data_IF_497986341587
#
_entry.id   IF_497986341587
#
_cell.length_a   1.000
_cell.length_b   1.000
_cell.length_c   1.000
_cell.angle_alpha   90.00
_cell.angle_beta   90.00
_cell.angle_gamma   90.00
#
_symmetry.space_group_name_H-M   'P 1'
#
loop_
_entity.id
_entity.type
_entity.pdbx_description
1 polymer ?
#
# COMPACT_ATOMS: atom_id res chain seq x y z
N UNK A 1 -49.11 18.45 -37.05
CA UNK A 1 -48.20 18.34 -36.75
C UNK A 1 -47.05 17.45 -36.00
N UNK A 2 -46.87 16.85 -36.70
CA UNK A 2 -46.20 14.99 -36.26
C UNK A 2 -45.37 15.26 -35.16
N UNK A 3 -45.35 14.01 -34.37
CA UNK A 3 -44.40 13.70 -33.26
C UNK A 3 -42.79 13.22 -33.40
N UNK A 4 -42.30 13.71 -34.76
CA UNK A 4 -40.94 13.57 -35.65
C UNK A 4 -40.25 14.80 -35.33
N UNK A 5 -41.24 15.58 -35.47
CA UNK A 5 -40.09 17.71 -34.61
C UNK A 5 -39.95 17.48 -33.53
N UNK A 6 -40.40 16.53 -32.25
CA UNK A 6 -40.17 16.30 -31.10
C UNK A 6 -39.04 15.71 -30.64
N UNK A 7 -38.38 14.34 -31.46
CA UNK A 7 -37.37 13.61 -31.72
C UNK A 7 -36.24 14.47 -32.05
N UNK A 8 -36.48 15.32 -33.33
CA UNK A 8 -35.22 15.84 -33.88
C UNK A 8 -34.77 17.17 -32.95
N UNK A 9 -35.52 17.76 -32.17
CA UNK A 9 -34.92 18.44 -31.14
C UNK A 9 -34.49 18.25 -29.83
N UNK A 10 -34.52 16.97 -30.04
CA UNK A 10 -33.81 16.03 -28.90
C UNK A 10 -32.51 15.85 -29.43
N UNK A 11 -32.53 14.90 -30.39
CA UNK A 11 -31.07 14.52 -30.85
C UNK A 11 -30.24 15.90 -31.32
N UNK A 12 -30.51 17.24 -31.79
CA UNK A 12 -29.95 17.91 -31.81
C UNK A 12 -29.49 18.85 -30.60
N UNK A 13 -30.09 18.31 -29.57
CA UNK A 13 -29.40 19.19 -28.20
C UNK A 13 -28.11 18.27 -27.59
N UNK A 14 -27.97 16.98 -28.21
CA UNK A 14 -26.86 15.61 -27.97
C UNK A 14 -25.79 15.84 -28.38
N UNK A 15 -25.77 16.68 -29.19
CA UNK A 15 -24.35 16.41 -30.54
C UNK A 15 -23.73 18.21 -30.20
N UNK A 16 -24.26 19.35 -29.50
CA UNK A 16 -23.66 20.27 -29.35
C UNK A 16 -23.18 20.64 -27.67
N UNK A 17 -23.35 19.67 -26.78
CA UNK A 17 -22.63 19.88 -25.56
C UNK A 17 -21.04 19.03 -25.89
N UNK A 18 -19.95 19.97 -25.93
CA UNK A 18 -18.71 19.30 -25.56
C UNK A 18 -18.87 18.86 -24.04
N UNK A 19 -17.35 17.91 -24.44
CA UNK A 19 -17.70 16.95 -22.93
C UNK A 19 -17.04 17.46 -21.86
N UNK A 20 -17.44 18.61 -21.18
CA UNK A 20 -16.91 19.35 -19.94
C UNK A 20 -17.74 19.54 -19.03
N UNK A 21 -19.22 19.90 -19.63
CA UNK A 21 -20.53 20.15 -18.48
C UNK A 21 -21.44 19.28 -18.18
N UNK A 22 -20.50 18.37 -17.30
CA UNK A 22 -20.78 17.18 -16.00
C UNK A 22 -20.73 17.46 -14.50
N UNK A 23 -20.68 18.76 -14.33
CA UNK A 23 -20.13 19.33 -13.01
C UNK A 23 -21.29 19.30 -12.54
N UNK A 24 -22.35 18.73 -12.25
CA UNK A 24 -23.67 18.55 -11.35
C UNK A 24 -22.97 18.61 -9.57
N UNK A 25 -23.03 19.57 -9.05
CA UNK A 25 -23.25 19.46 -7.16
C UNK A 25 -21.97 20.17 -6.68
N UNK A 26 -20.52 20.32 -6.99
CA UNK A 26 -19.85 20.38 -6.08
C UNK A 26 -20.31 22.62 -5.72
N UNK A 27 -20.01 22.24 -4.30
CA UNK A 27 -20.41 23.84 -3.83
C UNK A 27 -19.83 24.50 -4.37
N UNK A 28 -20.44 26.04 -5.10
CA UNK A 28 -19.75 26.89 -5.66
C UNK A 28 -18.74 28.47 -5.09
N UNK A 29 -18.38 27.31 -3.78
CA UNK A 29 -17.30 28.14 -2.91
C UNK A 29 -15.71 27.17 -3.24
N UNK A 30 -15.69 26.55 -4.22
CA UNK A 30 -14.51 25.92 -4.20
C UNK A 30 -13.72 26.78 -5.65
N UNK A 31 -13.48 27.98 -6.00
CA UNK A 31 -13.48 28.48 -6.57
C UNK A 31 -12.53 29.50 -6.39
N UNK A 32 -12.70 29.66 -5.06
CA UNK A 32 -11.96 30.65 -3.62
C UNK A 32 -10.72 29.67 -3.20
N UNK A 33 -10.47 28.88 -2.96
CA UNK A 33 -9.89 27.86 -2.76
C UNK A 33 -8.62 27.68 -3.28
N UNK A 34 -7.30 28.10 -2.96
CA UNK A 34 -5.85 27.93 -3.60
C UNK A 34 -5.86 25.58 -4.31
N UNK A 35 -6.43 26.07 -5.11
CA UNK A 35 -6.36 24.40 -6.03
C UNK A 35 -4.43 24.06 -5.99
N UNK A 36 -4.38 22.61 -5.60
CA UNK A 36 -3.58 22.21 -5.58
C UNK A 36 -2.59 22.20 -7.37
N UNK A 37 -1.79 22.83 -6.51
CA UNK A 37 -0.61 23.07 -8.43
C UNK A 37 -0.75 21.56 -9.30
N UNK A 38 -1.31 21.20 -10.52
CA UNK A 38 -1.10 20.80 -11.36
C UNK A 38 0.37 19.77 -11.63
N UNK A 39 1.24 19.11 -11.06
CA UNK A 39 2.90 19.27 -11.43
C UNK A 39 3.35 17.57 -12.34
N UNK A 40 2.19 16.75 -11.63
CA UNK A 40 2.76 15.34 -12.35
C UNK A 40 2.06 14.85 -13.28
N UNK A 41 3.23 14.23 -13.95
CA UNK A 41 2.86 13.87 -15.37
C UNK A 41 2.46 12.37 -15.28
N UNK A 42 1.39 11.72 -16.17
CA UNK A 42 0.71 10.52 -16.60
C UNK A 42 1.90 9.57 -15.94
N UNK A 43 3.26 9.84 -16.37
CA UNK A 43 4.14 8.58 -16.36
C UNK A 43 4.56 8.24 -14.78
N UNK A 44 4.69 9.37 -14.28
CA UNK A 44 5.18 9.52 -12.38
C UNK A 44 3.50 9.26 -12.05
N UNK A 45 2.15 9.13 -12.18
CA UNK A 45 1.01 8.90 -11.22
C UNK A 45 1.66 7.05 -11.78
N UNK A 46 1.70 6.35 -12.71
CA UNK A 46 1.38 5.38 -13.20
C UNK A 46 2.70 4.48 -12.02
N UNK A 47 4.00 5.48 -12.23
CA UNK A 47 4.91 4.97 -11.30
C UNK A 47 5.05 4.79 -9.46
N UNK A 48 4.43 6.20 -8.97
CA UNK A 48 3.85 6.71 -8.17
C UNK A 48 2.91 4.90 -7.41
N UNK A 49 2.17 4.93 -8.18
CA UNK A 49 0.76 4.16 -7.86
C UNK A 49 1.71 2.50 -8.07
N UNK A 50 2.87 2.03 -8.38
CA UNK A 50 3.70 0.80 -8.05
C UNK A 50 5.07 0.72 -7.35
N UNK A 51 5.51 1.99 -7.42
CA UNK A 51 6.41 2.06 -6.45
C UNK A 51 5.98 2.68 -4.88
N UNK A 52 4.67 2.81 -4.58
CA UNK A 52 4.42 2.66 -3.34
C UNK A 52 3.93 1.59 -2.71
N UNK A 53 3.75 0.78 -3.63
CA UNK A 53 3.02 -0.25 -3.17
C UNK A 53 4.27 -1.60 -2.84
N UNK A 54 5.27 -1.66 -3.69
CA UNK A 54 6.34 -2.38 -3.88
C UNK A 54 7.18 -2.20 -2.56
N UNK A 55 7.00 -2.37 -1.22
CA UNK A 55 8.15 -1.82 -0.29
C UNK A 55 8.55 -2.49 1.21
N UNK A 56 8.99 -1.81 2.13
CA UNK A 56 8.78 -3.13 3.37
C UNK A 56 8.40 -3.48 4.11
N UNK A 57 6.75 -3.76 3.69
CA UNK A 57 6.44 -5.04 3.46
C UNK A 57 6.99 -6.18 3.18
N UNK A 58 7.38 -6.35 1.77
CA UNK A 58 7.82 -7.12 1.30
C UNK A 58 9.16 -7.59 1.10
N UNK A 59 9.69 -6.53 1.42
CA UNK A 59 11.49 -6.53 1.82
C UNK A 59 12.04 -6.60 3.40
N UNK A 60 10.96 -6.56 4.06
CA UNK A 60 11.53 -6.60 5.63
C UNK A 60 10.23 -7.34 6.35
N UNK A 61 8.96 -6.96 6.09
CA UNK A 61 7.67 -7.40 6.97
C UNK A 61 7.69 -9.25 6.59
N UNK A 62 7.91 -9.57 5.02
CA UNK A 62 8.17 -10.84 4.78
C UNK A 62 9.19 -11.72 5.72
N UNK A 63 10.21 -11.08 6.43
CA UNK A 63 10.98 -11.65 7.45
C UNK A 63 10.15 -12.11 8.65
N UNK A 64 9.81 -11.38 9.34
CA UNK A 64 9.13 -11.46 10.37
C UNK A 64 7.68 -12.84 9.98
N UNK A 65 7.09 -12.15 9.09
CA UNK A 65 5.94 -13.57 8.53
C UNK A 65 6.79 -15.39 8.25
N UNK A 66 7.87 -14.97 7.66
CA UNK A 66 9.01 -16.26 7.57
C UNK A 66 8.88 -16.60 8.87
N UNK A 67 9.56 -16.07 10.04
CA UNK A 67 10.39 -16.11 11.13
C UNK A 67 9.67 -17.00 12.02
N UNK A 68 7.94 -16.52 11.96
CA UNK A 68 7.17 -16.74 12.48
C UNK A 68 6.35 -18.12 11.84
N UNK A 69 6.04 -18.53 10.61
CA UNK A 69 5.23 -18.89 10.36
C UNK A 69 5.61 -20.69 9.16
N UNK A 70 7.33 -19.95 8.75
CA UNK A 70 7.75 -20.82 7.88
C UNK A 70 7.30 -20.60 6.62
N UNK A 71 7.71 -21.50 5.47
CA UNK A 71 8.09 -20.84 3.97
C UNK A 71 6.65 -21.01 3.29
N UNK A 72 6.06 -22.48 3.64
CA UNK A 72 4.41 -22.63 3.06
C UNK A 72 3.81 -21.52 3.60
N UNK A 73 3.46 -21.23 4.64
CA UNK A 73 2.51 -20.52 5.15
C UNK A 73 2.87 -19.23 4.77
N UNK A 74 3.91 -18.73 4.61
CA UNK A 74 4.15 -17.16 3.57
C UNK A 74 3.94 -17.51 2.48
N UNK A 75 4.08 -18.61 1.33
CA UNK A 75 3.42 -18.53 0.02
C UNK A 75 1.83 -18.34 0.12
N UNK A 76 1.22 -19.26 0.97
CA UNK A 76 0.12 -19.16 1.22
C UNK A 76 -0.70 -17.93 1.45
N UNK A 77 0.24 -17.37 2.35
CA UNK A 77 -0.82 -16.32 2.27
C UNK A 77 -0.60 -14.96 1.80
N UNK A 78 0.35 -14.81 0.62
CA UNK A 78 0.66 -14.00 -0.18
C UNK A 78 -0.11 -14.47 -1.17
N UNK A 79 -0.26 -15.87 -1.24
CA UNK A 79 -1.13 -16.37 -2.85
C UNK A 79 -2.80 -15.81 -2.29
N UNK A 80 -3.53 -15.96 -0.84
CA UNK A 80 -4.56 -15.33 -0.37
C UNK A 80 -4.96 -13.66 -0.96
N UNK A 81 -3.57 -12.54 -0.14
CA UNK A 81 -4.11 -11.73 -0.35
C UNK A 81 -3.95 -11.18 -1.50
N UNK A 82 -3.19 -11.69 -2.35
CA UNK A 82 -3.48 -11.24 -3.62
C UNK A 82 -4.43 -11.85 -4.42
N UNK A 83 -5.48 -12.62 -3.82
CA UNK A 83 -7.12 -12.93 -4.20
C UNK A 83 -7.77 -11.41 -3.59
N UNK A 84 -7.43 -11.01 -2.93
CA UNK A 84 -8.08 -10.14 -1.77
C UNK A 84 -7.60 -8.92 -2.20
N UNK A 85 -6.68 -8.32 -2.39
CA UNK A 85 -6.15 -7.12 -2.96
C UNK A 85 -6.58 -7.04 -4.51
N UNK A 86 -7.07 -7.89 -5.51
CA UNK A 86 -7.27 -8.01 -6.75
C UNK A 86 -9.12 -7.62 -6.73
N UNK A 87 -9.35 -8.09 -5.41
CA UNK A 87 -10.95 -8.03 -5.36
C UNK A 87 -10.82 -6.29 -4.57
N UNK A 88 -10.19 -6.25 -3.52
CA UNK A 88 -10.18 -4.42 -3.64
C UNK A 88 -9.92 -3.38 -4.45
N UNK A 89 -8.94 -3.50 -5.51
CA UNK A 89 -8.81 -3.08 -7.12
C UNK A 89 -9.80 -2.85 -7.73
N UNK A 90 -10.94 -4.08 -7.55
CA UNK A 90 -11.90 -4.51 -8.97
C UNK A 90 -12.88 -3.14 -8.45
N UNK A 91 -13.37 -3.35 -7.25
CA UNK A 91 -14.63 -2.55 -6.69
C UNK A 91 -14.02 -0.74 -6.57
N UNK A 92 -12.95 -0.72 -6.71
CA UNK A 92 -11.98 1.13 -6.19
C UNK A 92 -12.22 1.45 -7.89
N UNK A 93 -11.86 0.67 -9.10
CA UNK A 93 -11.25 1.36 -9.99
C UNK A 93 -12.74 1.10 -10.88
N UNK A 94 -13.82 0.46 -10.77
CA UNK A 94 -15.20 0.63 -10.92
C UNK A 94 -15.53 2.27 -10.36
N UNK A 95 -15.87 1.83 -8.75
CA UNK A 95 -16.26 3.54 -8.18
C UNK A 95 -15.49 4.60 -8.72
N UNK A 96 -14.15 4.66 -9.04
CA UNK A 96 -13.13 5.74 -9.40
C UNK A 96 -13.18 6.12 -11.14
N UNK A 97 -13.57 4.67 -11.37
CA UNK A 97 -13.81 4.86 -13.10
C UNK A 97 -15.19 6.15 -13.01
N UNK A 98 -16.42 5.60 -12.65
CA UNK A 98 -17.76 6.44 -12.69
C UNK A 98 -17.38 7.82 -11.99
N UNK A 99 -16.66 8.15 -10.79
CA UNK A 99 -16.47 8.98 -10.18
C UNK A 99 -14.95 9.63 -9.66
N UNK A 100 -14.30 9.76 -10.96
CA UNK A 100 -12.61 10.30 -10.53
C UNK A 100 -12.96 11.23 -9.53
N UNK A 101 -12.26 11.08 -8.12
CA UNK A 101 -12.31 12.22 -7.52
C UNK A 101 -11.10 12.46 -7.14
N UNK A 102 -11.02 14.10 -7.67
CA UNK A 102 -10.05 15.33 -7.55
C UNK A 102 -10.09 15.84 -7.09
N UNK A 103 -8.53 15.41 -5.92
CA UNK A 103 -8.27 16.30 -4.63
C UNK A 103 -9.21 15.86 -3.52
N UNK A 104 -9.92 14.82 -3.79
CA UNK A 104 -10.72 14.33 -2.57
C UNK A 104 -10.17 13.22 -2.07
N UNK A 105 -10.58 12.94 -0.68
CA UNK A 105 -10.46 11.23 -0.20
C UNK A 105 -10.91 10.24 -0.52
N UNK A 106 -10.19 9.20 -0.67
CA UNK A 106 -11.17 8.01 -0.93
C UNK A 106 -12.28 7.84 -0.14
N UNK A 107 -12.53 8.55 1.03
CA UNK A 107 -13.31 8.26 2.10
C UNK A 107 -14.63 9.36 1.33
N UNK A 108 -14.69 9.81 0.57
CA UNK A 108 -15.79 10.48 -0.32
C UNK A 108 -16.41 9.64 -0.83
N UNK A 109 -16.42 8.27 -0.83
CA UNK A 109 -17.24 7.25 -1.47
C UNK A 109 -18.14 6.45 -0.50
N UNK A 110 -17.48 6.69 0.64
CA UNK A 110 -18.11 6.36 1.38
C UNK A 110 -19.32 7.46 1.75
N UNK A 111 -19.29 8.24 2.12
CA UNK A 111 -19.58 10.15 2.17
C UNK A 111 -21.05 10.04 1.53
N UNK A 112 -20.62 9.62 0.07
CA UNK A 112 -21.55 9.95 -0.70
C UNK A 112 -22.62 8.63 -1.31
N UNK A 113 -22.46 7.80 -0.74
CA UNK A 113 -23.00 5.88 -1.41
C UNK A 113 -23.29 5.49 -0.42
N UNK A 114 -23.23 5.87 1.23
CA UNK A 114 -23.46 5.22 2.10
C UNK A 114 -23.98 6.16 3.04
N UNK A 115 -23.30 7.18 3.80
CA UNK A 115 -23.42 7.88 5.04
C UNK A 115 -22.55 9.34 5.32
N UNK A 116 -22.73 9.79 5.94
CA UNK A 116 -21.89 11.12 6.47
C UNK A 116 -21.08 10.48 7.55
N UNK A 117 -21.41 9.71 8.43
CA UNK A 117 -20.95 9.52 9.58
C UNK A 117 -19.80 8.25 9.19
N UNK A 118 -20.41 7.47 8.36
CA UNK A 118 -18.81 6.34 7.91
C UNK A 118 -18.31 7.42 7.11
N UNK A 119 -18.46 8.06 6.05
CA UNK A 119 -17.47 9.09 5.05
C UNK A 119 -16.86 9.62 6.54
N UNK A 120 -17.25 10.10 7.64
CA UNK A 120 -15.92 10.69 8.54
C UNK A 120 -15.16 9.83 9.40
N UNK A 121 -15.85 8.70 9.85
CA UNK A 121 -14.89 7.94 10.50
C UNK A 121 -13.95 7.32 9.70
N UNK A 122 -14.18 7.07 8.29
CA UNK A 122 -13.43 6.53 7.36
C UNK A 122 -12.01 7.70 6.91
N UNK A 123 -12.64 8.29 6.63
CA UNK A 123 -11.72 9.34 6.44
C UNK A 123 -10.29 9.77 7.46
N UNK A 124 -11.20 10.16 8.78
CA UNK A 124 -10.09 9.61 10.05
C UNK A 124 -8.85 8.24 9.98
N UNK A 125 -9.70 7.16 9.98
CA UNK A 125 -8.87 5.92 9.59
C UNK A 125 -7.74 5.92 8.46
N UNK A 126 -8.51 6.60 7.39
CA UNK A 126 -7.37 6.42 6.18
C UNK A 126 -6.64 7.52 6.83
N UNK A 127 -6.46 8.35 7.10
CA UNK A 127 -5.65 9.36 7.57
C UNK A 127 -4.44 8.97 8.74
N UNK A 128 -5.33 8.26 9.46
CA UNK A 128 -4.13 7.77 10.56
C UNK A 128 -3.26 6.79 10.27
N UNK A 129 -4.09 5.85 8.91
CA UNK A 129 -3.14 4.93 8.06
C UNK A 129 -2.10 5.30 7.66
N UNK A 130 -2.66 6.36 6.93
CA UNK A 130 -0.94 6.79 6.07
C UNK A 130 -0.19 7.45 7.22
N UNK A 131 -0.36 8.15 8.07
CA UNK A 131 0.25 8.79 9.18
C UNK A 131 1.03 7.58 10.00
N UNK A 132 0.23 6.69 10.02
CA UNK A 132 1.20 5.95 11.00
C UNK A 132 1.98 5.06 10.22
N UNK A 133 1.90 4.69 9.13
CA UNK A 133 2.79 4.21 7.90
C UNK A 133 4.32 4.96 7.40
N UNK A 134 4.32 6.37 8.10
CA UNK A 134 5.09 7.40 8.06
C UNK A 134 6.64 6.54 8.83
N UNK A 135 6.15 6.49 10.52
CA UNK A 135 7.56 6.01 11.23
C UNK A 135 7.28 4.50 11.40
N UNK A 136 6.69 3.73 10.60
CA UNK A 136 6.70 2.55 10.24
C UNK A 136 7.99 2.42 9.21
N UNK A 137 8.28 2.73 8.05
CA UNK A 137 9.23 3.28 7.08
C UNK A 137 10.28 3.56 7.75
N UNK A 138 10.42 4.55 8.65
CA UNK A 138 11.18 5.53 9.17
C UNK A 138 11.98 4.11 10.50
N UNK A 139 11.36 3.62 10.88
CA UNK A 139 11.44 2.19 11.52
C UNK A 139 12.24 1.50 10.66
N UNK A 140 11.76 0.80 9.63
CA UNK A 140 12.38 -0.31 8.95
C UNK A 140 13.66 0.48 7.93
N UNK A 141 13.77 1.68 7.62
CA UNK A 141 14.68 1.87 7.46
C UNK A 141 15.72 2.15 8.74
N UNK A 142 16.18 2.16 9.45
CA UNK A 142 16.49 1.98 10.55
C UNK A 142 17.09 0.62 11.15
N UNK A 143 16.23 -0.32 11.40
CA UNK A 143 16.87 -1.81 11.10
C UNK A 143 17.64 -1.59 9.75
N UNK A 144 17.29 -1.67 8.87
CA UNK A 144 18.19 -2.15 7.47
C UNK A 144 19.37 -1.06 7.72
N UNK A 145 19.67 -0.11 8.01
CA UNK A 145 21.22 0.80 8.48
C UNK A 145 21.89 0.18 9.35
N UNK A 146 21.46 -0.77 10.29
CA UNK A 146 22.34 -1.30 10.90
C UNK A 146 23.00 -2.14 10.46
N UNK A 147 22.07 -3.48 9.72
CA UNK A 147 23.37 -3.77 8.61
C UNK A 147 24.79 -3.46 8.00
N UNK A 148 25.21 -1.92 8.28
CA UNK A 148 26.26 -1.53 7.87
C UNK A 148 27.06 -0.93 9.49
N UNK A 149 26.41 -0.72 10.21
CA UNK A 149 26.54 -0.10 11.35
C UNK A 149 25.95 0.17 12.20
N UNK A 150 26.37 -0.71 13.51
CA UNK A 150 25.34 -0.49 14.95
C UNK A 150 26.18 0.82 16.23
N UNK A 151 27.50 1.05 15.49
CA UNK A 151 27.70 2.35 16.01
C UNK A 151 27.26 3.07 16.82
N UNK A 152 26.28 3.72 15.64
CA UNK A 152 25.76 5.08 15.59
C UNK A 152 23.91 4.74 16.29
N UNK A 153 23.88 5.50 17.47
CA UNK A 153 23.09 5.26 18.01
C UNK A 153 21.45 6.04 16.85
N UNK A 154 20.27 4.36 17.05
CA UNK A 154 19.17 4.47 16.35
C UNK A 154 18.33 5.80 15.78
N UNK A 155 18.36 6.36 17.31
CA UNK A 155 17.42 7.93 17.10
C UNK A 155 18.30 8.94 16.40
N UNK A 156 19.95 8.64 15.93
CA UNK A 156 20.25 9.87 14.95
C UNK A 156 19.55 9.44 13.41
N UNK A 157 19.45 8.06 13.42
CA UNK A 157 19.27 7.68 12.08
C UNK A 157 17.47 8.18 11.50
N UNK A 158 16.69 8.08 13.06
CA UNK A 158 15.70 8.41 13.05
C UNK A 158 15.61 10.17 12.62
N UNK A 159 15.99 10.71 13.21
CA UNK A 159 16.27 12.32 12.86
C UNK A 159 16.44 12.59 12.08
N UNK A 160 17.47 11.67 10.80
CA UNK A 160 18.15 11.95 9.63
C UNK A 160 16.79 11.86 8.48
N UNK A 161 16.60 10.47 8.87
CA UNK A 161 15.33 10.04 7.75
C UNK A 161 14.66 10.94 7.87
N UNK A 162 13.59 11.26 9.36
CA UNK A 162 12.22 12.07 9.15
C UNK A 162 12.96 13.79 9.16
N UNK A 163 13.98 14.03 9.41
CA UNK A 163 14.35 15.65 8.29
C UNK A 163 13.95 15.75 7.19
N UNK A 164 14.77 14.50 6.18
CA UNK A 164 14.86 14.45 4.87
C UNK A 164 13.52 14.36 4.76
N UNK A 165 12.55 13.16 4.77
CA UNK A 165 11.13 13.43 4.53
C UNK A 165 10.13 14.33 4.48
N UNK A 166 10.53 15.32 6.12
CA UNK A 166 9.63 16.56 5.89
C UNK A 166 10.46 17.87 5.29
N UNK A 167 11.78 17.81 5.18
CA UNK A 167 12.29 18.34 3.92
C UNK A 167 11.42 18.48 2.90
N UNK A 168 11.37 17.12 1.86
CA UNK A 168 11.35 16.72 0.81
C UNK A 168 9.87 17.12 0.89
N UNK A 169 9.24 17.15 1.25
CA UNK A 169 7.81 17.18 1.40
C UNK A 169 7.44 18.75 1.80
N UNK A 170 8.18 19.58 1.70
CA UNK A 170 8.29 21.47 2.19
C UNK A 170 8.59 21.71 0.93
N UNK A 171 9.24 20.86 -0.22
CA UNK A 171 9.46 21.03 -1.34
C UNK A 171 8.54 21.33 -2.53
N UNK A 172 8.60 21.94 -2.92
CA UNK A 172 7.40 22.16 -4.37
C UNK A 172 7.48 20.62 -5.34
N UNK A 173 5.86 20.51 -5.29
CA UNK A 173 5.52 18.69 -5.76
C UNK A 173 5.94 18.89 -7.16
N UNK A 174 6.76 19.56 -7.71
CA UNK A 174 7.40 18.98 -9.09
C UNK A 174 8.39 18.19 -8.93
N UNK A 175 9.51 18.50 -7.84
CA UNK A 175 10.61 17.40 -7.44
C UNK A 175 10.23 16.64 -6.99
N UNK A 176 9.26 16.35 -6.36
CA UNK A 176 8.82 15.21 -5.72
C UNK A 176 8.46 14.34 -6.72
N UNK A 177 7.81 14.61 -7.37
CA UNK A 177 7.02 13.76 -8.57
C UNK A 177 8.45 12.51 -9.42
N UNK A 178 9.62 13.74 -9.74
CA UNK A 178 10.79 13.17 -10.57
C UNK A 178 11.26 12.44 -9.80
N UNK A 179 11.85 12.56 -8.63
CA UNK A 179 12.29 11.75 -7.90
C UNK A 179 11.56 10.54 -7.37
N UNK A 180 10.08 10.36 -6.89
CA UNK A 180 9.36 9.37 -6.78
C UNK A 180 9.45 8.40 -8.25
N UNK A 181 9.63 8.95 -9.66
CA UNK A 181 9.45 8.04 -10.55
C UNK A 181 10.95 7.34 -11.02
N UNK A 182 12.28 7.96 -10.31
CA UNK A 182 13.56 7.28 -10.29
C UNK A 182 13.56 6.34 -8.67
N UNK A 183 12.80 6.48 -7.71
CA UNK A 183 12.85 5.47 -6.26
C UNK A 183 11.98 4.06 -6.83
N UNK A 184 11.17 4.68 -8.27
CA UNK A 184 10.06 3.32 -8.12
C UNK A 184 10.93 2.15 -9.34
N UNK A 185 11.36 3.28 -9.82
CA UNK A 185 11.98 2.72 -11.20
C UNK A 185 13.09 1.50 -10.54
N UNK A 186 14.12 2.18 -9.55
CA UNK A 186 14.90 1.26 -9.00
C UNK A 186 14.25 0.43 -8.25
N UNK A 187 13.16 0.32 -6.91
CA UNK A 187 12.39 -0.65 -6.95
C UNK A 187 12.14 -1.90 -7.61
N UNK A 188 11.52 -1.50 -8.95
CA UNK A 188 10.94 -2.47 -9.83
C UNK A 188 12.30 -3.33 -10.23
N UNK A 189 13.22 -2.71 -11.10
CA UNK A 189 14.71 -3.50 -11.37
C UNK A 189 14.91 -4.35 -9.82
N UNK A 190 14.99 -3.93 -9.02
CA UNK A 190 15.58 -4.87 -7.87
C UNK A 190 14.90 -5.92 -7.29
N UNK A 191 13.61 -5.39 -7.54
CA UNK A 191 12.60 -7.26 -7.37
C UNK A 191 12.80 -8.12 -8.42
N UNK A 192 13.16 -7.16 -9.83
CA UNK A 192 13.52 -8.45 -10.76
C UNK A 192 14.53 -9.47 -10.34
N UNK A 193 15.41 -8.54 -10.34
CA UNK A 193 17.02 -8.82 -10.15
C UNK A 193 17.27 -9.82 -8.56
N UNK A 194 16.18 -9.80 -7.96
CA UNK A 194 16.09 -10.54 -6.87
C UNK A 194 15.18 -11.58 -6.86
N UNK A 195 14.51 -12.14 -7.83
CA UNK A 195 13.75 -12.92 -8.37
C UNK A 195 14.68 -14.13 -9.22
N UNK A 196 15.42 -12.98 -9.87
CA UNK A 196 16.56 -14.20 -10.97
C UNK A 196 17.56 -14.28 -10.36
N UNK A 197 17.97 -13.47 -8.86
CA UNK A 197 19.00 -14.08 -7.94
C UNK A 197 18.65 -15.16 -7.79
N UNK A 198 17.47 -15.04 -6.89
CA UNK A 198 16.68 -16.20 -5.88
C UNK A 198 16.37 -17.86 -7.00
N UNK A 199 16.28 -17.25 -8.11
CA UNK A 199 16.47 -18.91 -9.24
C UNK A 199 17.53 -19.17 -9.37
N UNK A 200 18.82 -18.12 -9.46
CA UNK A 200 19.96 -18.67 -9.76
C UNK A 200 20.46 -19.00 -8.47
N UNK A 201 20.62 -19.10 -7.14
CA UNK A 201 20.46 -19.54 -5.85
C UNK A 201 19.92 -20.94 -5.93
N UNK A 202 18.96 -20.97 -6.17
CA UNK A 202 17.41 -22.13 -6.17
C UNK A 202 18.31 -23.33 -6.85
N UNK A 203 19.09 -22.95 -8.32
CA UNK A 203 19.33 -24.19 -8.82
C UNK A 203 21.35 -24.38 -8.24
N UNK A 204 21.62 -23.57 -7.64
CA UNK A 204 23.55 -24.21 -7.04
C UNK A 204 24.10 -23.07 -8.20
N UNK A 205 23.53 -22.45 -9.02
CA UNK A 205 24.48 -21.01 -9.59
C UNK A 205 25.43 -19.93 -9.20
N UNK A 206 24.95 -20.26 -7.24
CA UNK A 206 25.38 -19.08 -6.47
C UNK A 206 27.25 -19.36 -6.31
N UNK A 207 28.06 -18.67 -6.05
CA UNK A 207 29.67 -19.34 -5.35
C UNK A 207 30.12 -20.39 -4.96
N UNK A 208 28.52 -20.56 -3.74
CA UNK A 208 28.99 -21.64 -2.98
C UNK A 208 28.83 -23.13 -3.86
N UNK A 209 28.06 -23.13 -5.32
CA UNK A 209 28.16 -23.87 -5.90
C UNK A 209 26.57 -25.06 -5.07
N UNK A 210 26.24 -24.49 -4.11
CA UNK A 210 25.30 -25.47 -3.42
C UNK A 210 23.70 -25.32 -3.51
N UNK A 211 23.61 -26.31 -4.26
CA UNK A 211 21.72 -26.31 -4.93
C UNK A 211 20.97 -26.77 -3.97
N UNK A 212 20.37 -25.64 -3.27
CA UNK A 212 19.66 -25.26 -2.33
C UNK A 212 17.86 -26.30 -2.60
N UNK A 213 17.59 -25.78 -4.03
CA UNK A 213 16.02 -26.58 -4.32
C UNK A 213 14.90 -26.13 -3.26
N UNK A 214 14.33 -27.10 -2.72
CA UNK A 214 13.50 -27.07 -2.02
C UNK A 214 13.79 -27.54 -0.58
N UNK A 215 15.18 -27.53 -0.34
CA UNK A 215 15.81 -27.61 0.94
C UNK A 215 15.07 -27.32 2.58
N UNK A 216 14.87 -26.19 2.47
CA UNK A 216 14.55 -24.99 3.81
C UNK A 216 12.79 -25.35 4.01
N UNK A 217 12.36 -25.97 2.75
CA UNK A 217 11.27 -26.35 2.84
C UNK A 217 11.05 -28.02 3.68
N UNK A 218 11.93 -28.56 3.49
CA UNK A 218 11.94 -29.97 4.38
C UNK A 218 12.74 -30.21 5.55
N UNK A 219 14.13 -29.34 5.77
CA UNK A 219 14.58 -28.93 6.73
C UNK A 219 14.59 -27.38 6.76
N UNK A 220 14.63 -26.83 7.82
CA UNK A 220 13.56 -27.22 9.35
C UNK A 220 12.21 -27.62 8.41
N UNK A 221 11.72 -27.69 7.90
CA UNK A 221 10.57 -27.27 7.33
C UNK A 221 9.36 -26.77 6.89
N UNK A 222 8.41 -27.01 6.17
CA UNK A 222 7.30 -25.92 5.42
C UNK A 222 7.20 -25.04 6.59
N UNK A 223 6.58 -25.34 8.15
CA UNK A 223 5.70 -24.68 8.53
C UNK A 223 6.69 -24.59 9.88
N UNK A 224 6.30 -23.33 10.60
CA UNK A 224 7.80 -23.12 12.08
C UNK A 224 6.64 -23.92 12.72
N UNK A 225 5.09 -24.04 12.98
CA UNK A 225 4.29 -24.53 13.99
C UNK A 225 4.21 -23.80 15.19
N UNK A 226 4.30 -22.38 15.37
CA UNK A 226 4.53 -21.51 16.42
C UNK A 226 3.74 -21.42 17.20
N UNK A 227 2.28 -21.99 17.62
CA UNK A 227 1.51 -21.51 18.71
C UNK A 227 0.85 -23.47 19.03
N UNK A 228 0.98 -24.14 17.89
CA UNK A 228 0.78 -25.05 18.31
C UNK A 228 1.10 -26.50 17.55
N UNK A 229 0.86 -27.73 17.68
CA UNK A 229 1.61 -28.71 17.04
C UNK A 229 -0.02 -29.39 15.77
N UNK A 230 0.72 -30.29 14.85
CA UNK A 230 0.36 -30.76 14.38
C UNK A 230 -0.67 -30.25 13.02
N UNK A 231 -1.72 -30.76 12.81
CA UNK A 231 -2.77 -29.80 11.71
C UNK A 231 -3.32 -28.68 12.17
N UNK A 232 -3.20 -28.76 13.39
CA UNK A 232 -3.94 -27.05 13.83
C UNK A 232 -2.51 -25.75 13.66
N UNK A 233 -1.23 -26.59 14.18
CA UNK A 233 -0.35 -25.77 14.12
C UNK A 233 -0.35 -24.96 12.46
N UNK A 234 -0.17 -25.88 11.67
CA UNK A 234 -0.07 -25.39 10.16
C UNK A 234 -1.02 -24.12 9.89
N UNK A 235 -2.69 -24.46 10.16
CA UNK A 235 -3.50 -23.48 10.03
C UNK A 235 -3.10 -22.37 10.61
N UNK A 236 -2.70 -22.42 11.75
CA UNK A 236 -2.71 -20.74 12.29
C UNK A 236 -1.45 -20.35 12.39
N UNK A 237 0.17 -21.40 11.22
CA UNK A 237 0.91 -20.62 10.98
C UNK A 237 0.28 -19.39 9.57
N UNK A 238 -0.56 -20.00 8.94
CA UNK A 238 -1.05 -19.96 7.69
C UNK A 238 -1.77 -18.35 8.00
N UNK A 239 -2.78 -18.77 9.26
CA UNK A 239 -3.61 -17.40 9.61
C UNK A 239 -2.66 -16.34 10.21
N UNK A 240 -1.63 -16.76 11.24
CA UNK A 240 -0.55 -15.33 11.24
C UNK A 240 -0.25 -14.85 10.38
N UNK A 241 0.10 -16.13 9.04
CA UNK A 241 1.16 -15.56 8.19
C UNK A 241 0.15 -14.25 7.40
N UNK A 242 -1.50 -14.58 6.90
CA UNK A 242 -2.24 -13.77 6.95
C UNK A 242 -1.74 -12.27 6.71
N UNK A 243 -2.21 -12.30 8.64
CA UNK A 243 -2.42 -11.01 9.28
C UNK A 243 -0.90 -10.71 8.86
N UNK A 244 0.24 -10.93 9.41
CA UNK A 244 1.67 -10.23 8.98
C UNK A 244 1.81 -10.01 7.57
N UNK A 245 1.44 -10.73 6.55
CA UNK A 245 1.27 -10.34 4.96
C UNK A 245 1.28 -9.19 4.87
N UNK A 246 -0.24 -9.22 5.26
CA UNK A 246 -1.65 -7.88 4.79
C UNK A 246 -0.52 -6.57 4.73
N UNK A 247 0.61 -6.56 5.44
CA UNK A 247 0.78 -5.00 5.76
C UNK A 247 1.59 -4.97 4.41
N UNK A 248 1.92 -5.69 3.99
CA UNK A 248 2.60 -5.76 2.58
C UNK A 248 1.44 -5.28 0.96
N UNK A 249 0.20 -5.40 1.71
CA UNK A 249 -0.57 -4.74 0.36
C UNK A 249 -1.73 -4.22 0.87
N UNK A 250 -1.30 -3.02 1.93
CA UNK A 250 -2.82 -2.11 2.53
C UNK A 250 -2.00 -0.57 2.02
N UNK A 251 -2.95 -0.18 1.52
CA UNK A 251 -3.00 1.33 1.02
C UNK A 251 -2.75 1.33 -0.83
N UNK A 252 -2.00 0.24 -1.03
CA UNK A 252 -1.67 0.05 -2.41
C UNK A 252 -2.55 0.72 -3.50
N UNK A 253 -4.09 0.02 -3.61
CA UNK A 253 -4.83 -0.09 -4.18
C UNK A 253 -5.65 1.68 -4.51
N UNK A 254 -5.41 2.37 -3.08
CA UNK A 254 -5.46 3.27 -3.14
C UNK A 254 -5.14 4.33 -3.57
N UNK A 255 -3.72 4.34 -3.52
CA UNK A 255 -2.50 5.22 -4.23
C UNK A 255 -2.69 5.38 -5.43
N UNK A 256 -3.17 3.72 -6.31
CA UNK A 256 -3.28 3.70 -7.56
C UNK A 256 -4.74 4.42 -8.20
N UNK A 257 -5.35 4.21 -7.60
CA UNK A 257 -6.95 5.34 -7.54
C UNK A 257 -6.97 6.61 -7.69
N UNK A 258 -6.44 7.06 -6.33
CA UNK A 258 -5.90 8.79 -6.12
C UNK A 258 -5.25 9.40 -7.18
N UNK A 259 -4.34 8.54 -7.88
CA UNK A 259 -2.85 9.18 -8.82
C UNK A 259 -3.47 8.99 -9.97
N UNK A 260 -4.51 8.00 -10.47
CA UNK A 260 -5.09 8.26 -11.54
C UNK A 260 -6.60 8.74 -11.77
N UNK A 261 -6.68 9.24 -10.86
CA UNK A 261 -8.34 10.48 -10.59
C UNK A 261 -7.77 11.41 -10.99
N UNK A 262 -6.08 11.89 -10.80
CA UNK A 262 -5.53 13.22 -10.67
C UNK A 262 -5.22 12.98 -12.66
N UNK A 263 -4.90 11.68 -13.21
CA UNK A 263 -4.36 11.78 -14.13
C UNK A 263 -5.57 12.20 -15.77
N UNK A 264 -4.54 12.85 -16.82
CA UNK A 264 -5.48 12.89 -17.83
C UNK A 264 -6.43 12.15 -18.58
N UNK A 265 -7.89 12.42 -19.07
CA UNK A 265 -8.78 11.47 -19.32
C UNK A 265 -8.63 10.15 -17.80
N UNK A 266 -9.12 10.61 -16.79
CA UNK A 266 -9.30 9.19 -15.67
C UNK A 266 -9.88 8.07 -16.03
N UNK A 267 -10.92 8.99 -16.40
CA UNK A 267 -11.93 7.16 -17.03
C UNK A 267 -11.55 6.03 -17.67
N UNK A 268 -10.40 6.64 -18.56
CA UNK A 268 -9.91 5.74 -19.48
C UNK A 268 -8.60 5.21 -18.61
N UNK A 269 -7.63 5.73 -17.85
CA UNK A 269 -6.35 5.33 -17.54
C UNK A 269 -6.69 4.65 -15.81
N UNK A 270 -7.92 4.71 -15.33
CA UNK A 270 -8.27 3.98 -13.97
C UNK A 270 -8.23 2.94 -14.15
N UNK A 271 -8.93 1.65 -15.45
CA UNK A 271 -9.40 1.11 -15.04
C UNK A 271 -8.02 0.06 -15.95
N UNK A 272 -7.25 0.75 -16.91
CA UNK A 272 -6.05 0.30 -17.17
C UNK A 272 -4.73 0.43 -16.23
N UNK A 273 -4.75 1.61 -15.16
CA UNK A 273 -3.80 1.01 -14.36
C UNK A 273 -4.29 0.69 -12.87
N UNK A 274 -5.89 0.02 -12.80
CA UNK A 274 -5.70 -0.99 -11.83
C UNK A 274 -6.07 -2.54 -12.60
N UNK A 275 -6.06 -2.71 -13.56
CA UNK A 275 -5.40 -3.80 -14.45
C UNK A 275 -3.86 -4.55 -14.15
N UNK A 276 -3.07 -2.81 -14.08
CA UNK A 276 -1.66 -3.52 -14.75
C UNK A 276 -0.90 -3.24 -13.53
N UNK A 277 -1.40 -2.87 -12.63
CA UNK A 277 -1.20 -2.70 -10.91
C UNK A 277 -1.68 -4.30 -10.28
N UNK A 278 -2.58 -5.03 -10.44
CA UNK A 278 -2.89 -6.14 -9.98
C UNK A 278 -1.75 -7.38 -10.53
N UNK A 279 -1.56 -7.57 -11.97
CA UNK A 279 -0.78 -8.46 -12.43
C UNK A 279 0.48 -8.32 -11.62
N UNK A 280 0.89 -7.04 -11.94
CA UNK A 280 2.05 -6.87 -11.22
C UNK A 280 2.75 -7.27 -9.97
N UNK A 281 1.78 -6.16 -8.62
CA UNK A 281 1.89 -6.86 -7.44
C UNK A 281 1.76 -8.08 -7.15
N UNK A 282 0.65 -9.00 -7.78
CA UNK A 282 0.73 -10.71 -7.58
C UNK A 282 1.96 -11.19 -7.85
N UNK A 283 2.43 -11.26 -8.84
CA UNK A 283 3.31 -11.30 -9.71
C UNK A 283 4.51 -11.34 -8.70
N UNK A 284 5.25 -10.29 -8.27
CA UNK A 284 6.42 -9.87 -7.85
C UNK A 284 6.26 -10.31 -6.23
N UNK A 285 4.74 -10.34 -5.75
CA UNK A 285 4.64 -10.42 -4.17
C UNK A 285 4.85 -12.18 -4.06
N UNK A 286 4.10 -12.82 -5.03
CA UNK A 286 4.07 -14.61 -4.73
C UNK A 286 5.24 -15.23 -5.54
N UNK A 287 6.05 -14.51 -6.41
CA UNK A 287 7.29 -14.92 -6.79
C UNK A 287 8.42 -14.32 -5.77
N UNK A 288 8.08 -13.51 -4.73
CA UNK A 288 9.03 -13.26 -4.22
C UNK A 288 8.90 -13.69 -2.62
N UNK A 289 7.57 -13.97 -2.35
CA UNK A 289 7.37 -15.23 -1.10
C UNK A 289 8.25 -16.08 -1.38
N UNK A 290 8.07 -16.87 -2.63
CA UNK A 290 8.34 -17.97 -3.10
C UNK A 290 9.96 -18.22 -2.91
N UNK A 291 10.87 -16.91 -3.68
CA UNK A 291 11.79 -16.88 -3.29
C UNK A 291 12.91 -16.62 -2.11
N UNK A 292 12.13 -15.76 -1.17
CA UNK A 292 12.13 -15.78 0.07
C UNK A 292 11.85 -16.87 0.68
N UNK A 293 11.10 -17.96 0.98
CA UNK A 293 11.54 -18.94 1.42
C UNK A 293 11.67 -20.51 1.22
N UNK A 294 12.70 -20.12 -0.43
CA UNK A 294 13.93 -21.18 -0.73
C UNK A 294 14.99 -20.93 -0.21
N UNK A 295 15.09 -19.41 -0.13
CA UNK A 295 16.68 -19.00 -0.30
C UNK A 295 16.99 -18.89 1.21
N UNK A 296 16.05 -18.86 2.35
CA UNK A 296 16.14 -18.70 3.72
C UNK A 296 15.59 -19.44 4.24
N UNK A 297 16.34 -20.53 5.35
CA UNK A 297 15.47 -21.10 6.62
C UNK A 297 14.71 -20.18 7.87
N UNK A 298 13.64 -20.63 7.99
CA UNK A 298 12.74 -19.81 8.49
C UNK A 298 13.16 -19.64 10.19
N UNK A 299 14.22 -20.87 10.51
CA UNK A 299 15.08 -20.76 12.02
C UNK A 299 16.25 -19.35 12.25
N UNK A 300 16.58 -18.71 10.57
CA UNK A 300 17.71 -17.91 10.76
C UNK A 300 17.47 -16.66 11.60
N UNK A 301 18.39 -16.67 12.55
CA UNK A 301 18.39 -15.77 13.71
C UNK A 301 18.26 -14.35 13.17
N UNK A 302 19.04 -14.01 12.24
CA UNK A 302 19.16 -12.52 11.24
C UNK A 302 18.30 -12.02 10.89
N UNK A 303 17.04 -13.17 10.36
CA UNK A 303 15.44 -12.89 10.47
C UNK A 303 14.68 -12.10 11.37
N UNK A 304 13.52 -10.77 11.43
CA UNK A 304 13.01 -10.51 12.24
C UNK A 304 12.56 -11.17 13.25
N UNK A 305 13.59 -11.96 14.25
CA UNK A 305 13.30 -12.30 15.46
C UNK A 305 14.17 -11.17 16.55
N UNK A 306 13.13 -10.95 17.81
CA UNK A 306 13.96 -9.88 18.60
C UNK A 306 15.27 -10.08 19.01
N UNK A 307 16.06 -11.02 18.44
CA UNK A 307 17.56 -11.47 18.92
C UNK A 307 18.23 -11.42 17.75
N UNK A 308 18.37 -11.10 16.96
CA UNK A 308 19.40 -11.06 15.97
C UNK A 308 19.80 -9.58 15.69
N UNK A 309 21.69 -9.77 15.08
CA UNK A 309 22.03 -8.69 14.65
C UNK A 309 22.03 -8.23 13.42
N UNK A 310 21.00 -7.32 13.11
CA UNK A 310 21.10 -6.30 12.01
C UNK A 310 21.18 -6.96 10.13
N UNK A 311 20.70 -8.19 9.93
CA UNK A 311 19.89 -8.13 8.60
C UNK A 311 18.77 -8.29 8.36
N UNK A 312 17.63 -7.16 8.31
CA UNK A 312 16.37 -7.32 8.32
C UNK A 312 15.46 -8.18 6.63
N UNK A 313 16.03 -8.12 5.89
CA UNK A 313 15.75 -8.50 4.37
C UNK A 313 15.94 -9.90 4.14
N UNK A 314 15.13 -10.96 4.45
CA UNK A 314 15.36 -12.23 3.64
C UNK A 314 15.83 -12.01 2.33
N UNK A 315 15.54 -11.71 1.66
CA UNK A 315 16.43 -11.27 0.35
C UNK A 315 17.91 -10.83 0.84
N UNK A 316 18.30 -10.57 1.22
CA UNK A 316 19.47 -9.84 1.87
C UNK A 316 20.37 -10.95 2.35
N UNK A 317 19.57 -11.59 3.65
CA UNK A 317 19.78 -12.94 4.44
C UNK A 317 20.63 -14.08 3.16
N UNK A 318 19.68 -14.40 1.86
CA UNK A 318 19.77 -15.40 1.09
C UNK A 318 20.72 -15.18 0.31
N UNK A 319 21.52 -13.83 -0.19
CA UNK A 319 22.33 -13.34 -1.00
C UNK A 319 23.42 -13.56 0.08
N UNK A 320 23.90 -13.33 1.27
CA UNK A 320 24.78 -13.38 1.84
C UNK A 320 25.21 -14.68 2.14
N UNK A 321 24.17 -15.59 2.94
CA UNK A 321 24.16 -17.42 2.82
C UNK A 321 24.41 -17.98 1.59
N UNK A 322 24.42 -17.19 -0.14
CA UNK A 322 24.48 -17.86 -0.75
C UNK A 322 26.60 -17.04 -1.23
N UNK A 323 27.02 -16.94 -0.41
CA UNK A 323 28.21 -16.15 -0.63
C UNK A 323 28.30 -15.40 -1.97
N UNK A 324 27.24 -14.46 -2.17
CA UNK A 324 27.77 -13.53 -3.69
C UNK A 324 27.88 -12.19 -2.24
N UNK A 325 29.08 -12.15 -2.71
CA UNK A 325 29.88 -10.74 -2.82
C UNK A 325 29.04 -9.64 -3.00
N UNK A 326 28.96 -8.08 -2.35
CA UNK A 326 28.93 -7.35 -2.61
C UNK A 326 27.42 -7.10 -3.64
N UNK A 327 26.47 -7.62 -3.64
CA UNK A 327 25.25 -7.82 -3.68
C UNK A 327 24.32 -7.16 -2.78
N UNK A 328 24.79 -8.30 -1.43
CA UNK A 328 24.09 -8.14 -0.44
C UNK A 328 23.82 -6.44 -0.17
N UNK A 329 25.25 -5.65 -0.37
CA UNK A 329 25.11 -4.45 -0.06
C UNK A 329 24.42 -3.67 -0.88
N UNK A 330 24.11 -3.85 -2.60
CA UNK A 330 23.91 -3.29 -3.02
C UNK A 330 22.03 -3.17 -2.94
N UNK A 331 21.57 -4.62 -2.94
CA UNK A 331 20.52 -4.33 -2.72
C UNK A 331 19.71 -4.24 -1.02
N UNK A 332 20.56 -3.91 -0.02
CA UNK A 332 20.53 -3.23 1.40
C UNK A 332 20.19 -1.71 0.91
N UNK A 333 20.99 -1.54 0.65
CA UNK A 333 20.87 0.14 -0.13
C UNK A 333 19.70 0.60 -1.33
N UNK A 334 19.30 -0.50 -1.80
CA UNK A 334 18.08 -0.27 -2.45
C UNK A 334 16.88 -0.24 -1.49
N UNK A 335 17.08 -1.29 -0.43
CA UNK A 335 15.88 -1.48 0.49
C UNK A 335 15.56 -0.54 1.26
N UNK A 336 16.65 0.52 1.69
CA UNK A 336 17.04 1.58 2.63
C UNK A 336 16.14 2.60 1.62
N UNK A 337 16.68 3.10 0.46
CA UNK A 337 16.11 3.83 -0.52
C UNK A 337 14.60 3.89 -0.78
N UNK A 338 13.75 2.73 -0.91
CA UNK A 338 12.55 2.03 -0.74
C UNK A 338 12.02 2.68 0.83
N UNK A 339 13.04 2.08 1.85
CA UNK A 339 11.93 2.48 3.10
C UNK A 339 11.22 4.11 2.47
N UNK A 340 12.59 4.82 2.25
CA UNK A 340 12.60 6.11 2.33
C UNK A 340 11.81 6.70 1.54
N UNK A 341 11.78 5.99 0.46
CA UNK A 341 10.29 6.76 -0.87
C UNK A 341 9.32 6.65 -0.60
N UNK A 342 8.64 5.24 0.50
CA UNK A 342 7.64 4.80 0.71
C UNK A 342 7.15 5.80 1.80
N UNK A 343 8.08 6.04 2.83
CA UNK A 343 7.91 7.31 3.90
C UNK A 343 7.28 8.46 3.74
N UNK A 344 8.18 9.24 2.48
CA UNK A 344 8.28 10.45 1.76
C UNK A 344 6.77 10.64 1.17
N UNK A 345 5.83 9.40 -0.07
CA UNK A 345 4.74 8.99 -0.11
C UNK A 345 3.73 9.11 0.70
N UNK A 346 4.00 7.95 1.61
CA UNK A 346 2.90 8.46 3.21
C UNK A 346 3.07 9.75 3.81
N UNK A 347 3.77 10.32 3.79
CA UNK A 347 3.75 11.58 4.21
C UNK A 347 2.91 12.49 3.52
N UNK A 348 3.34 12.36 2.29
CA UNK A 348 2.41 12.92 1.48
C UNK A 348 0.92 12.78 0.58
N UNK A 349 0.82 11.69 1.08
CA UNK A 349 -1.09 11.18 1.43
C UNK A 349 -1.10 11.73 2.97
N UNK A 350 -0.75 11.38 3.69
CA UNK A 350 -1.19 12.04 5.25
C UNK A 350 -1.57 13.20 5.30
N UNK A 351 -0.49 14.12 4.98
CA UNK A 351 -0.93 15.84 4.84
C UNK A 351 -2.57 16.25 3.64
N UNK A 352 -2.56 15.63 2.76
CA UNK A 352 -3.46 15.47 1.99
C UNK A 352 -4.55 15.00 2.45
N UNK A 353 -4.45 14.13 2.87
CA UNK A 353 -6.14 13.56 3.53
C UNK A 353 -6.10 14.05 4.75
N UNK A 354 -5.69 14.80 5.42
CA UNK A 354 -5.88 16.10 6.39
C UNK A 354 -6.68 17.17 5.78
N UNK A 355 -6.05 17.46 4.64
CA UNK A 355 -6.10 18.50 4.04
C UNK A 355 -7.84 18.31 3.22
N UNK A 356 -7.81 17.42 2.94
CA UNK A 356 -9.30 16.79 2.43
C UNK A 356 -10.35 17.01 3.33
N UNK A 357 -9.94 15.99 4.44
CA UNK A 357 -11.14 16.34 5.81
C UNK A 357 -11.60 17.51 6.44
N UNK A 358 -10.25 18.89 6.40
CA UNK A 358 -10.59 20.14 6.98
C UNK A 358 -11.22 20.54 5.71
N UNK A 359 -11.45 20.38 4.47
CA UNK A 359 -11.98 21.39 3.30
C UNK A 359 -13.58 20.60 3.65
N UNK A 360 -13.93 19.10 3.93
CA UNK A 360 -15.21 18.59 4.09
C UNK A 360 -15.87 18.98 5.01
N UNK A 361 -15.52 19.56 6.30
CA UNK A 361 -15.39 19.85 7.56
C UNK A 361 -15.32 19.00 8.40
N UNK A 362 -14.58 17.67 8.16
CA UNK A 362 -14.40 16.80 9.18
C UNK A 362 -13.25 17.25 10.31
N UNK A 363 -12.59 18.16 9.82
CA UNK A 363 -11.00 18.17 11.00
C UNK A 363 -11.48 20.09 10.98
N UNK A 364 -10.55 20.66 11.92
CA UNK A 364 -10.45 21.94 12.29
C UNK A 364 -10.30 22.63 10.98
N UNK A 365 -10.87 23.80 10.56
CA UNK A 365 -11.07 24.55 9.56
C UNK A 365 -9.92 25.20 9.28
N UNK A 366 -8.73 25.29 10.56
CA UNK A 366 -7.76 26.10 10.04
C UNK A 366 -6.72 25.21 9.15
N UNK A 367 -6.71 23.70 9.04
CA UNK A 367 -6.26 23.34 8.78
C UNK A 367 -6.48 23.45 6.76
N UNK A 368 -7.50 23.97 6.55
CA UNK A 368 -7.74 24.01 4.81
C UNK A 368 -7.01 25.06 4.49
N UNK A 369 -5.60 25.16 4.77
CA UNK A 369 -4.99 25.89 3.92
C UNK A 369 -3.47 25.54 3.25
N UNK A 370 -3.08 26.27 2.74
CA UNK A 370 -1.66 25.87 1.96
C UNK A 370 -1.03 27.38 1.50
N UNK A 371 0.12 26.79 1.73
CA UNK A 371 1.08 27.85 1.79
C UNK A 371 1.68 28.90 0.06
N UNK A 372 1.83 29.53 0.01
CA UNK A 372 2.88 30.06 -1.58
C UNK A 372 3.28 28.78 -2.54
N UNK A 373 3.69 27.83 -2.20
CA UNK A 373 4.00 27.16 -2.51
C UNK A 373 3.31 26.03 -2.85
N UNK A 374 1.59 25.65 -2.27
CA UNK A 374 1.04 24.89 -2.36
C UNK A 374 1.03 23.63 -1.51
N UNK A 375 1.86 23.70 -0.40
CA UNK A 375 2.25 22.65 0.50
C UNK A 375 1.07 23.16 1.39
N UNK A 376 0.29 22.00 1.82
CA UNK A 376 -0.47 22.25 3.26
C UNK A 376 0.20 22.67 4.14
N UNK A 377 -0.55 22.96 4.65
CA UNK A 377 -0.36 23.23 6.29
C UNK A 377 -0.32 22.20 7.45
N UNK A 378 -1.09 21.23 6.93
CA UNK A 378 -1.37 19.85 7.64
C UNK A 378 0.04 18.78 8.12
N UNK A 379 0.97 19.90 7.36
CA UNK A 379 2.36 19.06 7.42
C UNK A 379 2.93 19.26 9.15
N UNK A 380 2.80 19.96 9.47
CA UNK A 380 2.90 20.35 10.85
C UNK A 380 2.80 18.85 11.26
N UNK A 381 1.39 19.01 11.81
CA UNK A 381 0.79 17.65 12.92
C UNK A 381 1.14 16.36 12.33
N UNK A 382 1.14 16.04 10.96
CA UNK A 382 1.80 14.84 10.65
C UNK A 382 2.83 14.77 10.61
N UNK A 383 4.07 15.33 10.70
CA UNK A 383 5.52 15.53 10.77
C UNK A 383 5.59 15.51 12.12
N UNK A 384 4.85 16.18 13.35
CA UNK A 384 5.10 16.06 14.45
C UNK A 384 4.51 14.10 15.21
N UNK A 385 3.73 13.29 14.56
CA UNK A 385 3.23 12.27 14.39
C UNK A 385 3.99 11.38 14.00
N UNK A 386 4.76 11.67 13.13
CA UNK A 386 6.29 10.67 12.55
C UNK A 386 7.63 10.69 13.70
N UNK A 387 7.18 11.55 14.68
CA UNK A 387 8.30 11.29 15.85
C UNK A 387 7.83 10.41 16.84
N UNK A 388 6.86 9.54 16.54
CA UNK A 388 6.25 8.25 17.07
C UNK A 388 7.24 7.36 16.65
N UNK A 389 8.19 7.47 15.42
CA UNK A 389 9.25 6.68 15.37
C UNK A 389 10.63 6.49 16.73
N UNK A 390 10.53 7.08 17.28
CA UNK A 390 11.29 7.94 18.56
C UNK A 390 11.34 6.43 19.49
N UNK A 391 10.22 5.36 19.57
CA UNK A 391 9.88 4.72 20.28
C UNK A 391 11.24 3.63 20.08
N UNK A 392 11.75 3.60 19.00
CA UNK A 392 12.60 2.85 18.53
C UNK A 392 13.92 3.01 19.50
N UNK A 393 13.99 4.02 20.28
CA UNK A 393 15.11 4.17 20.97
C UNK A 393 14.71 3.65 22.49
N UNK A 394 13.51 3.86 22.79
CA UNK A 394 13.56 3.04 24.42
C UNK A 394 12.95 1.55 24.06
N UNK A 395 12.75 1.15 22.73
CA UNK A 395 12.48 -0.48 22.50
C UNK A 395 13.27 -1.11 21.41
N UNK A 396 13.08 -2.35 20.89
CA UNK A 396 14.09 -2.91 20.19
C UNK A 396 13.49 -2.12 18.70
N UNK A 397 14.11 -1.99 17.11
CA UNK A 397 13.57 -1.78 16.82
C UNK A 397 12.36 -2.58 15.85
N UNK A 398 12.78 -3.66 16.00
CA UNK A 398 11.74 -5.26 15.30
C UNK A 398 10.60 -5.08 16.27
N UNK A 399 10.99 -4.67 17.57
CA UNK A 399 9.68 -4.85 18.41
C UNK A 399 8.30 -3.28 17.75
N UNK A 400 8.98 -2.51 17.84
CA UNK A 400 8.52 -0.94 17.07
C UNK A 400 7.88 -0.81 15.85
N UNK A 401 8.51 -1.79 14.91
CA UNK A 401 7.90 -1.70 13.60
C UNK A 401 6.79 -3.12 13.74
N UNK A 402 6.75 -4.15 14.76
CA UNK A 402 5.84 -5.22 14.92
C UNK A 402 4.71 -4.05 15.45
N UNK A 403 4.54 -3.44 15.96
CA UNK A 403 3.97 -2.47 16.61
C UNK A 403 3.16 -1.70 15.73
N UNK A 404 4.44 -0.48 14.50
CA UNK A 404 3.10 -0.06 14.04
C UNK A 404 2.71 -0.96 12.79
N UNK A 405 3.30 -1.57 12.00
CA UNK A 405 2.85 -2.41 11.21
C UNK A 405 1.98 -3.21 11.79
N UNK A 406 1.50 -3.99 12.60
CA UNK A 406 0.47 -4.40 13.03
C UNK A 406 -0.82 -2.80 12.90
N UNK A 407 -0.56 -2.15 13.47
CA UNK A 407 -1.77 -1.13 13.88
C UNK A 407 -1.72 -0.52 12.54
N UNK A 408 -1.06 -0.36 11.24
CA UNK A 408 -1.10 0.19 10.26
C UNK A 408 -2.35 -0.79 9.60
N UNK A 409 -2.03 -2.36 9.88
CA UNK A 409 -2.55 -3.17 8.66
C UNK A 409 -4.01 -3.31 9.07
N UNK A 410 -4.40 -3.38 10.53
CA UNK A 410 -5.54 -3.27 11.09
C UNK A 410 -6.89 -1.94 10.59
N UNK A 411 -5.72 -1.11 10.57
CA UNK A 411 -6.57 0.37 10.08
C UNK A 411 -6.58 0.03 8.53
N UNK A 412 -5.98 -0.26 7.90
CA UNK A 412 -5.88 -0.58 6.52
C UNK A 412 -7.39 -1.23 5.89
N UNK A 413 -7.24 -2.23 6.56
CA UNK A 413 -8.07 -3.78 6.74
C UNK A 413 -9.56 -3.08 6.70
N UNK A 414 -9.56 -2.47 7.94
CA UNK A 414 -11.29 -1.89 8.22
C UNK A 414 -11.64 -0.77 6.96
N UNK A 415 -10.93 0.30 6.43
CA UNK A 415 -10.71 0.69 5.02
C UNK A 415 -11.16 0.15 4.10
N UNK A 416 -10.77 -1.42 3.41
CA UNK A 416 -11.40 -1.86 2.29
C UNK A 416 -12.67 -2.45 3.00
N UNK A 417 -12.98 -3.41 4.22
CA UNK A 417 -13.98 -3.18 4.81
C UNK A 417 -15.57 -2.01 4.28
N UNK A 418 -14.84 -0.91 4.39
CA UNK A 418 -15.97 0.21 4.70
C UNK A 418 -15.83 0.47 3.09
N UNK A 419 -14.82 0.61 2.06
CA UNK A 419 -14.62 0.77 0.93
C UNK A 419 -15.78 -0.71 0.52
N UNK A 420 -15.59 -1.65 0.43
CA UNK A 420 -16.83 -2.78 -0.20
C UNK A 420 -18.14 -2.36 0.40
N UNK A 421 -18.50 -2.08 1.25
CA UNK A 421 -19.92 -1.42 1.69
C UNK A 421 -20.35 -0.27 0.62
N UNK A 422 -19.27 0.66 0.42
CA UNK A 422 -19.41 1.42 -0.59
C UNK A 422 -19.65 1.07 -1.55
N UNK A 423 -18.87 0.39 -2.12
CA UNK A 423 -19.52 -0.46 -3.42
C UNK A 423 -20.52 -1.24 -3.46
N UNK A 424 -21.09 -1.73 -3.12
CA UNK A 424 -22.32 -2.46 -3.19
C UNK A 424 -23.23 -1.65 -2.86
N UNK A 425 -23.62 -0.16 -1.94
CA UNK A 425 -24.38 0.70 -2.13
C UNK A 425 -24.33 1.13 -3.34
N UNK A 426 -23.56 1.52 -4.01
CA UNK A 426 -22.75 2.46 -5.63
C UNK A 426 -23.54 1.32 -6.43
N UNK A 427 -23.10 0.22 -6.28
CA UNK A 427 -23.62 -1.16 -7.30
C UNK A 427 -25.46 -0.94 -7.52
N UNK A 428 -25.54 -0.89 -5.90
CA UNK A 428 -27.21 -0.91 -6.08
C UNK A 428 -28.16 0.32 -6.59
N UNK A 429 -27.15 1.26 -6.53
CA UNK A 429 -27.97 2.53 -6.43
C UNK A 429 -27.61 2.74 -8.10
N UNK A 430 -26.73 2.26 -8.82
CA UNK A 430 -26.73 2.00 -10.23
C UNK A 430 -27.57 1.29 -11.07
N UNK A 431 -27.99 0.01 -10.07
CA UNK A 431 -28.92 -0.94 -10.94
C UNK A 431 -30.14 -0.37 -10.59
N UNK A 432 -30.37 0.18 -9.54
CA UNK A 432 -31.89 0.99 -9.64
C UNK A 432 -32.15 2.20 -10.46
N UNK A 433 -31.01 2.69 -10.85
CA UNK A 433 -31.28 3.59 -12.03
C UNK A 433 -31.24 3.35 -12.83
N UNK A 434 -31.26 2.46 -13.54
CA UNK A 434 -30.73 1.53 -14.72
C UNK A 434 -29.72 2.16 -15.41
N UNK A 435 -28.61 2.54 -15.05
CA UNK A 435 -27.01 2.98 -15.61
C UNK A 435 -26.03 1.86 -15.48
N UNK A 436 -26.64 0.81 -14.75
CA UNK A 436 -25.38 0.09 -14.52
C UNK A 436 -24.43 -0.64 -15.66
N UNK A 437 -25.45 -0.90 -16.47
CA UNK A 437 -24.46 -1.29 -18.04
C UNK A 437 -24.16 -0.13 -18.50
N UNK A 438 -24.51 1.02 -18.36
CA UNK A 438 -23.74 2.14 -19.46
C UNK A 438 -22.47 2.56 -17.99
N UNK A 439 -21.86 1.79 -17.44
CA UNK A 439 -20.64 2.18 -16.41
C UNK A 439 -19.80 2.34 -17.53
N UNK A 440 -19.13 3.43 -17.29
CA UNK A 440 -17.35 3.35 -18.39
C UNK A 440 -16.62 2.41 -18.41
N UNK A 441 -16.87 1.42 -17.10
CA UNK A 441 -15.91 0.43 -16.80
C UNK A 441 -16.77 -0.58 -15.56
N UNK A 442 -16.71 -1.65 -16.16
CA UNK A 442 -17.84 -2.53 -15.19
C UNK A 442 -16.34 -3.91 -14.87
N UNK A 443 -16.03 -4.02 -13.00
CA UNK A 443 -15.61 -5.01 -12.82
C UNK A 443 -15.80 -6.54 -12.73
N UNK A 444 -15.39 -7.12 -13.27
CA UNK A 444 -15.91 -8.58 -13.58
C UNK A 444 -15.84 -9.28 -11.88
N UNK A 445 -16.79 -10.86 -11.84
CA UNK A 445 -17.14 -11.22 -10.31
C UNK A 445 -17.89 -10.38 -9.38
N UNK A 446 -18.19 -9.46 -9.78
CA UNK A 446 -19.25 -8.62 -8.94
C UNK A 446 -20.63 -9.08 -8.59
N UNK A 447 -21.37 -8.76 -7.74
CA UNK A 447 -20.80 -8.64 -6.53
C UNK A 447 -19.66 -9.51 -5.83
N UNK A 448 -20.16 -10.46 -5.85
CA UNK A 448 -19.27 -12.13 -5.17
C UNK A 448 -17.86 -11.68 -4.38
N UNK A 449 -17.32 -11.22 -5.66
CA UNK A 449 -15.90 -10.84 -4.88
C UNK A 449 -15.63 -9.88 -3.80
N UNK A 450 -16.50 -9.13 -3.96
CA UNK A 450 -17.12 -7.66 -2.66
C UNK A 450 -17.03 -8.21 -1.57
N UNK A 451 -18.12 -9.41 -1.66
CA UNK A 451 -18.52 -10.50 -0.82
C UNK A 451 -17.60 -10.50 -0.22
N UNK A 452 -16.70 -11.40 -0.65
CA UNK A 452 -15.62 -12.42 -0.36
C UNK A 452 -14.58 -11.75 0.50
N UNK A 453 -14.20 -10.61 -0.04
CA UNK A 453 -13.13 -9.09 0.60
C UNK A 453 -14.42 -8.72 1.81
N UNK A 454 -14.89 -8.31 2.02
CA UNK A 454 -15.88 -8.11 3.12
C UNK A 454 -15.73 -8.99 4.36
N UNK A 455 -15.82 -10.30 4.04
CA UNK A 455 -16.38 -11.05 4.79
C UNK A 455 -15.07 -11.89 5.51
N UNK A 456 -13.54 -12.24 4.30
CA UNK A 456 -12.70 -12.58 4.57
C UNK A 456 -12.04 -11.51 5.95
N UNK A 457 -11.89 -10.48 4.93
CA UNK A 457 -10.90 -9.09 6.07
C UNK A 457 -11.38 -8.66 7.19
N UNK A 458 -12.94 -9.02 7.20
CA UNK A 458 -13.46 -8.55 8.74
C UNK A 458 -13.30 -9.80 9.82
N UNK A 459 -13.25 -11.16 9.22
CA UNK A 459 -12.93 -12.14 9.99
C UNK A 459 -11.30 -11.65 10.62
N UNK A 460 -10.36 -11.67 9.73
CA UNK A 460 -8.92 -11.24 9.77
C UNK A 460 -8.85 -10.34 10.75
N UNK A 461 -9.49 -9.14 10.63
CA UNK A 461 -9.82 -7.84 11.66
C UNK A 461 -10.05 -8.48 13.34
N UNK A 462 -11.23 -9.03 13.30
CA UNK A 462 -11.74 -9.77 14.73
C UNK A 462 -10.69 -10.78 14.98
N UNK A 463 -10.24 -11.63 14.67
CA UNK A 463 -8.94 -12.44 14.97
C UNK A 463 -7.42 -11.86 14.67
N UNK A 464 -7.22 -10.73 14.33
CA UNK A 464 -5.67 -10.36 14.38
C UNK A 464 -5.25 -10.46 15.33
N UNK A 465 -5.59 -10.40 17.11
CA UNK A 465 -5.04 -10.55 18.29
C UNK A 465 -5.31 -12.24 18.67
N UNK A 466 -5.86 -12.46 18.14
CA UNK A 466 -6.24 -14.44 18.43
C UNK A 466 -5.18 -15.17 18.92
N UNK A 467 -3.75 -14.70 18.84
CA UNK A 467 -2.57 -15.65 19.66
C UNK A 467 -2.31 -15.16 20.69
N UNK A 468 -2.94 -14.31 21.34
CA UNK A 468 -3.24 -14.01 22.76
C UNK A 468 -3.64 -15.05 24.34
N UNK A 469 -4.39 -15.91 23.42
CA UNK A 469 -5.62 -17.20 23.61
C UNK A 469 -4.78 -18.46 23.81
N UNK A 470 -3.28 -18.39 23.40
CA UNK A 470 -2.37 -19.66 23.26
C UNK A 470 -1.39 -18.85 24.48
#
# INVERSE_FOLDING_TARGET
MSKENKVEVVTSNLESTSNDDLEYGIDVDASKRAELQRGLKPRHIQLIAIGGVIGTGLFVGSGAALSTCGPAALLTSYLIMSVVIYGVMLYLAEMATYLPLKGSSISTFATRYVDKSLGFAMGWNYWYSYNMLVPTEITAAGIVVKYWTDKVPVGVWITIFWLVIVGLNCLAVKYYGEAEFWFASLKIFCILGLIVTGIVIFFGGAPTHDRLGFRYWNEPGSFAQHLASGNTAKFLDVWTSIIKSAFAFIQGPELVALAAGEAKKPRQNIPFAARTFVYRVIFFYVLGALVIGVIVPYTNPNLLSGSGNGASSPFVIGIKNAGIKVLDHIVNAVILTSAWSSGNSYLYASTRSLLGLAREGYAPKFLDKTNKYGVPITIIPCAAFSLLAYLNVSNSSAEAFNWFSNICTISGLIGWVCLGISYLRFRKACSVQGIYETLPYKAPFQPYLTWFVIVFVTIVCITNGYAVFF
#
